data_IF_288824247066
#
_entry.id   IF_288824247066
#
_cell.length_a   1.000
_cell.length_b   1.000
_cell.length_c   1.000
_cell.angle_alpha   90.00
_cell.angle_beta   90.00
_cell.angle_gamma   90.00
#
_symmetry.space_group_name_H-M   'P 1'
#
loop_
_entity.id
_entity.type
_entity.pdbx_description
1 polymer ?
#
# COMPACT_ATOMS: atom_id res chain seq x y z
N UNK A 1 -17.34 -34.54 21.75
CA UNK A 1 -18.43 -34.32 22.51
C UNK A 1 -19.65 -33.73 22.23
N UNK A 2 -20.77 -33.94 21.51
CA UNK A 2 -21.75 -33.08 21.32
C UNK A 2 -22.33 -32.50 22.26
N UNK A 3 -22.70 -31.19 22.65
CA UNK A 3 -23.40 -30.38 23.85
C UNK A 3 -24.64 -29.79 22.85
N UNK A 4 -25.71 -30.64 23.18
CA UNK A 4 -27.31 -30.00 22.46
C UNK A 4 -27.43 -28.95 23.84
N UNK A 5 -27.85 -28.13 23.55
CA UNK A 5 -28.56 -26.96 24.17
C UNK A 5 -29.89 -26.90 23.61
N UNK A 6 -31.03 -27.26 24.67
CA UNK A 6 -32.47 -27.43 24.83
C UNK A 6 -32.84 -26.03 25.26
N UNK A 7 -33.82 -25.66 24.29
CA UNK A 7 -34.29 -24.08 24.53
C UNK A 7 -35.65 -24.18 25.16
N UNK A 8 -36.04 -24.10 26.56
CA UNK A 8 -36.86 -24.15 27.34
C UNK A 8 -37.48 -22.43 27.26
N UNK A 9 -38.86 -23.12 26.69
CA UNK A 9 -40.23 -21.81 26.17
C UNK A 9 -40.70 -21.47 28.09
N UNK A 10 -40.57 -20.56 28.61
CA UNK A 10 -41.41 -20.09 29.94
C UNK A 10 -41.92 -19.17 29.17
N UNK A 11 -43.33 -19.90 29.30
CA UNK A 11 -44.82 -19.10 29.59
C UNK A 11 -45.27 -18.32 31.22
N UNK A 12 -44.81 -17.02 31.19
CA UNK A 12 -45.10 -16.66 32.46
C UNK A 12 -46.66 -16.09 32.26
N UNK A 13 -47.62 -16.25 33.53
CA UNK A 13 -49.24 -15.77 33.54
C UNK A 13 -48.98 -15.02 34.60
N UNK A 14 -49.63 -13.42 34.19
CA UNK A 14 -49.52 -12.72 35.65
C UNK A 14 -51.21 -12.78 36.09
N UNK A 15 -51.11 -12.80 37.12
CA UNK A 15 -52.34 -13.09 37.94
C UNK A 15 -53.96 -11.92 37.20
N UNK A 16 -53.71 -11.25 36.63
CA UNK A 16 -54.89 -10.46 35.78
C UNK A 16 -55.32 -11.01 35.12
N UNK A 17 -54.94 -12.09 34.39
CA UNK A 17 -55.32 -12.73 33.10
C UNK A 17 -55.43 -11.57 31.93
N UNK A 18 -54.68 -11.14 31.67
CA UNK A 18 -54.42 -10.42 30.43
C UNK A 18 -53.51 -10.70 29.57
N UNK A 19 -53.57 -11.09 28.02
CA UNK A 19 -52.65 -11.22 26.78
C UNK A 19 -51.59 -10.66 26.77
N UNK A 20 -50.00 -10.87 27.07
CA UNK A 20 -49.28 -9.89 26.74
C UNK A 20 -49.00 -10.65 25.11
N UNK A 21 -48.77 -9.46 24.43
CA UNK A 21 -48.55 -10.06 22.70
C UNK A 21 -47.01 -10.10 22.49
N UNK A 22 -46.44 -10.71 21.73
CA UNK A 22 -44.89 -10.91 22.14
C UNK A 22 -44.55 -9.65 21.49
N UNK A 23 -43.64 -9.27 22.43
CA UNK A 23 -43.06 -8.39 22.29
C UNK A 23 -41.92 -9.18 20.95
N UNK A 24 -41.75 -8.51 19.51
CA UNK A 24 -40.53 -8.87 18.58
C UNK A 24 -39.45 -8.16 19.00
N UNK A 25 -38.83 -8.88 19.43
CA UNK A 25 -37.39 -8.60 19.59
C UNK A 25 -36.65 -8.59 18.51
N UNK A 26 -36.14 -7.38 18.55
CA UNK A 26 -35.52 -7.04 17.30
C UNK A 26 -34.32 -8.26 17.11
N UNK A 27 -33.43 -8.42 16.06
CA UNK A 27 -32.30 -9.56 16.01
C UNK A 27 -31.23 -8.70 16.34
N UNK A 28 -30.86 -9.45 17.41
CA UNK A 28 -29.39 -8.99 17.64
C UNK A 28 -28.62 -8.06 16.65
N UNK A 29 -28.34 -6.55 17.49
CA UNK A 29 -27.57 -6.16 16.66
C UNK A 29 -26.07 -6.88 15.84
N UNK A 30 -25.58 -7.90 16.50
CA UNK A 30 -24.41 -8.62 15.91
C UNK A 30 -24.32 -9.31 14.52
N UNK A 31 -25.79 -9.82 14.46
CA UNK A 31 -26.40 -10.43 12.85
C UNK A 31 -25.82 -9.62 11.86
N UNK A 32 -26.44 -8.65 12.15
CA UNK A 32 -26.75 -7.41 11.37
C UNK A 32 -25.20 -6.98 10.26
N UNK A 33 -24.50 -6.65 11.85
CA UNK A 33 -22.79 -6.07 11.48
C UNK A 33 -22.38 -7.45 10.92
N UNK A 34 -22.62 -8.62 11.33
CA UNK A 34 -21.62 -10.02 10.71
C UNK A 34 -21.81 -9.39 9.05
N UNK A 35 -23.12 -9.42 8.61
CA UNK A 35 -23.87 -9.39 7.40
C UNK A 35 -23.42 -8.60 6.86
N UNK A 36 -23.36 -7.19 7.28
CA UNK A 36 -22.59 -5.76 6.17
C UNK A 36 -21.15 -5.94 6.20
N UNK A 37 -20.47 -6.46 6.99
CA UNK A 37 -18.90 -7.18 7.38
C UNK A 37 -18.72 -8.28 5.68
N UNK A 38 -19.93 -9.23 5.53
CA UNK A 38 -19.35 -10.04 4.81
C UNK A 38 -20.38 -9.29 3.18
N UNK A 39 -20.54 -8.53 3.38
CA UNK A 39 -21.19 -7.92 2.09
C UNK A 39 -20.26 -7.07 1.77
N UNK A 40 -19.36 -6.16 2.84
CA UNK A 40 -18.49 -5.20 2.32
C UNK A 40 -17.22 -5.93 1.93
N UNK A 41 -16.76 -7.13 2.38
CA UNK A 41 -15.50 -7.84 2.10
C UNK A 41 -15.61 -8.04 0.58
N UNK A 42 -17.25 -8.98 0.05
CA UNK A 42 -16.97 -9.48 -0.75
C UNK A 42 -16.91 -8.18 -2.01
N UNK A 43 -17.18 -7.32 -1.71
CA UNK A 43 -17.34 -5.94 -2.29
C UNK A 43 -15.94 -5.55 -2.79
N UNK A 44 -15.04 -5.11 -1.18
CA UNK A 44 -13.58 -5.28 -1.80
C UNK A 44 -13.06 -6.21 -2.40
N UNK A 45 -13.02 -7.65 -2.35
CA UNK A 45 -12.45 -8.79 -3.27
C UNK A 45 -12.60 -8.39 -4.80
N UNK A 46 -13.47 -7.96 -5.04
CA UNK A 46 -14.47 -7.64 -6.18
C UNK A 46 -14.23 -6.56 -7.04
N UNK A 47 -13.85 -5.40 -6.26
CA UNK A 47 -13.51 -4.07 -7.00
C UNK A 47 -12.23 -3.71 -7.01
N UNK A 48 -12.62 -3.55 -8.81
CA UNK A 48 -11.15 -3.09 -9.53
C UNK A 48 -10.49 -2.23 -8.95
N UNK A 49 -9.10 -2.62 -8.79
CA UNK A 49 -8.30 -1.49 -8.16
C UNK A 49 -6.73 -1.37 -8.78
N UNK A 50 -5.78 0.03 -8.29
CA UNK A 50 -4.68 -0.40 -9.23
C UNK A 50 -3.62 0.13 -7.67
N UNK A 51 -2.66 -0.24 -7.58
CA UNK A 51 -1.76 -0.32 -6.47
C UNK A 51 -0.62 1.07 -6.63
N UNK A 52 -0.45 1.55 -6.29
CA UNK A 52 0.30 2.89 -6.81
C UNK A 52 1.48 3.00 -5.56
N UNK A 53 1.52 2.40 -4.31
CA UNK A 53 2.37 2.29 -3.54
C UNK A 53 3.09 1.13 -2.73
N UNK A 54 4.03 0.61 -3.34
CA UNK A 54 4.56 -0.86 -2.55
C UNK A 54 6.32 -1.22 -3.09
N UNK A 55 7.05 -0.94 -1.80
CA UNK A 55 8.24 -1.37 -2.10
C UNK A 55 8.23 -3.15 -2.26
N UNK A 56 8.92 -3.45 -3.33
CA UNK A 56 8.89 -5.16 -3.75
C UNK A 56 9.49 -6.02 -2.86
N UNK A 57 10.56 -5.41 -2.00
CA UNK A 57 11.54 -5.62 -0.54
C UNK A 57 9.93 -5.76 0.24
N UNK A 58 9.66 -5.20 0.69
CA UNK A 58 8.15 -4.66 1.74
C UNK A 58 7.76 -6.12 1.18
N UNK A 59 6.95 -7.17 -0.02
CA UNK A 59 6.77 -8.19 -0.24
C UNK A 59 7.11 -9.42 -0.13
N UNK A 60 8.41 -9.18 0.79
CA UNK A 60 9.47 -10.54 1.37
C UNK A 60 8.49 -11.18 2.67
N UNK A 61 7.76 -12.70 1.82
CA UNK A 61 6.79 -12.73 3.09
C UNK A 61 7.79 -13.28 3.98
N UNK A 62 8.04 -14.22 5.32
CA UNK A 62 8.72 -14.40 6.65
C UNK A 62 9.12 -16.30 5.87
N UNK A 63 8.01 -16.58 5.03
CA UNK A 63 8.61 -18.37 4.60
C UNK A 63 9.45 -17.92 3.43
N UNK A 64 9.10 -17.03 2.74
CA UNK A 64 10.08 -17.25 1.50
C UNK A 64 11.40 -16.61 1.59
N UNK A 65 11.55 -15.78 2.83
CA UNK A 65 12.87 -15.23 3.32
C UNK A 65 13.69 -16.46 3.91
N UNK A 66 12.96 -17.43 4.78
CA UNK A 66 13.73 -18.50 5.21
C UNK A 66 13.83 -19.08 4.03
N UNK A 67 13.09 -19.43 2.97
CA UNK A 67 13.54 -20.41 2.00
C UNK A 67 14.74 -19.84 1.09
N UNK A 68 14.48 -18.59 1.09
CA UNK A 68 15.61 -17.71 0.33
C UNK A 68 17.22 -17.97 0.79
N UNK A 69 16.89 -17.89 2.06
CA UNK A 69 18.12 -17.86 2.97
C UNK A 69 19.15 -19.03 3.03
N UNK A 70 18.20 -20.16 3.21
CA UNK A 70 18.63 -21.64 3.00
C UNK A 70 19.42 -21.87 1.37
N UNK A 71 18.34 -20.48 0.33
CA UNK A 71 18.88 -21.12 -1.01
C UNK A 71 20.48 -20.73 -1.52
N UNK A 72 20.71 -19.46 -0.69
CA UNK A 72 21.83 -18.60 -0.58
C UNK A 72 22.62 -19.06 0.27
N UNK A 73 22.69 -19.83 0.77
CA UNK A 73 23.35 -19.34 2.06
C UNK A 73 23.52 -18.39 2.96
N UNK A 74 22.75 -17.81 3.49
CA UNK A 74 22.60 -16.29 4.35
C UNK A 74 22.02 -17.06 5.52
N UNK A 75 22.85 -16.59 6.44
CA UNK A 75 22.61 -16.70 7.96
C UNK A 75 21.50 -15.48 8.44
N UNK A 76 20.38 -16.00 8.92
CA UNK A 76 19.32 -14.93 9.29
C UNK A 76 19.75 -15.29 10.87
N UNK A 77 19.20 -13.94 11.50
CA UNK A 77 19.35 -14.02 12.79
C UNK A 77 17.86 -14.60 13.65
N UNK A 78 17.30 -15.24 12.70
CA UNK A 78 16.25 -15.80 13.00
C UNK A 78 15.56 -17.45 13.01
N UNK A 79 15.44 -18.33 13.81
CA UNK A 79 15.82 -19.86 13.73
C UNK A 79 14.60 -20.32 12.96
N UNK A 80 13.16 -19.88 12.34
CA UNK A 80 12.04 -19.96 11.96
C UNK A 80 11.26 -19.13 11.28
N UNK A 81 10.35 -19.27 10.89
CA UNK A 81 9.59 -18.28 10.06
C UNK A 81 8.32 -17.50 11.01
N UNK A 82 8.15 -18.20 12.61
CA UNK A 82 7.47 -17.99 13.53
C UNK A 82 8.51 -16.45 14.27
N UNK A 83 9.54 -16.85 14.40
CA UNK A 83 10.65 -16.10 15.34
C UNK A 83 10.66 -14.30 13.96
N UNK A 84 10.82 -14.80 12.86
CA UNK A 84 10.63 -13.31 11.95
C UNK A 84 9.17 -12.64 12.26
N UNK A 85 8.42 -13.25 12.54
CA UNK A 85 6.91 -12.67 12.53
C UNK A 85 6.79 -11.90 13.48
N UNK A 86 7.57 -12.62 14.89
CA UNK A 86 7.59 -12.36 15.88
C UNK A 86 8.24 -10.95 16.38
N UNK A 87 9.44 -10.52 15.17
CA UNK A 87 10.17 -9.70 15.34
C UNK A 87 9.33 -8.18 14.59
N UNK A 88 8.15 -8.41 14.19
CA UNK A 88 7.25 -7.53 13.60
C UNK A 88 6.73 -6.75 14.43
N UNK A 89 7.40 -6.06 15.27
CA UNK A 89 7.14 -5.35 16.59
C UNK A 89 7.58 -3.95 16.58
N UNK A 90 6.90 -3.24 15.53
CA UNK A 90 7.94 -1.84 15.26
C UNK A 90 7.24 -0.95 16.59
N UNK A 91 8.16 -0.29 16.90
CA UNK A 91 7.94 1.27 17.53
C UNK A 91 7.71 2.53 16.96
N UNK A 92 8.79 2.64 15.53
CA UNK A 92 8.56 3.65 14.99
C UNK A 92 9.43 2.95 13.61
N UNK A 93 9.83 4.43 12.25
CA UNK A 93 10.10 3.57 11.04
C UNK A 93 11.27 3.70 11.68
N UNK A 94 12.65 3.64 12.19
CA UNK A 94 13.46 2.94 11.94
C UNK A 94 13.25 1.61 12.73
N UNK A 95 12.67 1.17 13.44
CA UNK A 95 12.96 -0.31 14.14
C UNK A 95 12.54 -1.12 12.77
N UNK A 96 11.74 -0.97 11.98
CA UNK A 96 10.82 -1.65 10.76
C UNK A 96 12.22 -1.32 9.73
N UNK A 97 13.24 -0.27 9.61
CA UNK A 97 14.26 -0.24 8.16
C UNK A 97 15.57 -0.89 8.52
N UNK A 98 15.47 -1.32 10.15
CA UNK A 98 16.60 -2.27 10.29
C UNK A 98 16.39 -3.65 10.22
N UNK A 99 14.67 -4.08 10.58
CA UNK A 99 14.69 -5.59 10.46
C UNK A 99 14.38 -5.67 8.47
N UNK A 100 13.97 -4.81 7.85
CA UNK A 100 13.86 -4.71 6.50
C UNK A 100 14.61 -4.95 5.84
N UNK A 101 16.31 -4.26 5.91
CA UNK A 101 17.12 -4.17 5.04
C UNK A 101 17.95 -5.16 5.60
N UNK A 102 17.78 -5.69 6.83
CA UNK A 102 18.41 -7.27 7.05
C UNK A 102 17.86 -8.23 6.64
N UNK A 103 16.26 -8.20 6.29
CA UNK A 103 15.62 -9.03 5.61
C UNK A 103 15.87 -9.04 3.75
N UNK A 104 16.21 -8.03 3.42
CA UNK A 104 16.66 -7.84 1.72
C UNK A 104 17.97 -8.85 1.62
N UNK A 105 18.80 -8.95 2.42
CA UNK A 105 20.00 -9.63 2.52
C UNK A 105 19.83 -10.63 1.79
N UNK A 106 18.64 -11.64 1.79
CA UNK A 106 18.58 -13.13 1.23
C UNK A 106 17.93 -13.15 -0.39
N UNK A 107 18.00 -11.65 -0.74
CA UNK A 107 17.69 -11.53 -2.31
C UNK A 107 19.04 -11.13 -2.73
N UNK A 108 19.89 -12.10 -3.50
CA UNK A 108 21.08 -12.27 -3.95
C UNK A 108 21.11 -12.39 -5.89
N UNK A 109 20.04 -13.18 -6.14
CA UNK A 109 20.65 -13.40 -7.71
C UNK A 109 18.86 -13.08 -8.48
N UNK A 110 18.85 -13.27 -9.73
CA UNK A 110 17.85 -12.75 -10.96
C UNK A 110 16.58 -13.58 -10.16
N UNK A 111 16.96 -14.65 -10.56
CA UNK A 111 15.54 -15.21 -9.73
C UNK A 111 14.88 -15.66 -8.36
N UNK A 112 16.03 -14.76 -7.55
CA UNK A 112 15.29 -14.59 -6.32
C UNK A 112 14.30 -13.32 -6.68
N UNK A 113 14.74 -12.21 -7.29
CA UNK A 113 13.77 -11.27 -7.64
C UNK A 113 13.02 -11.41 -8.53
N UNK A 114 12.96 -11.73 -9.42
CA UNK A 114 11.81 -12.66 -10.21
C UNK A 114 10.85 -13.76 -9.39
N UNK A 115 11.40 -14.55 -8.45
CA UNK A 115 10.20 -15.08 -7.96
C UNK A 115 10.07 -13.69 -6.30
N UNK A 116 10.06 -13.26 -5.96
CA UNK A 116 9.60 -12.43 -5.22
C UNK A 116 8.51 -11.06 -6.31
N UNK A 117 8.81 -10.84 -6.96
CA UNK A 117 7.48 -10.16 -8.03
C UNK A 117 6.97 -10.94 -8.27
N UNK A 118 7.03 -12.46 -8.37
CA UNK A 118 6.07 -13.25 -9.25
C UNK A 118 4.88 -13.57 -7.51
N UNK A 119 5.38 -13.28 -6.43
CA UNK A 119 4.57 -13.68 -5.06
C UNK A 119 3.97 -12.95 -4.84
N UNK A 120 4.44 -11.79 -5.05
CA UNK A 120 3.71 -10.59 -4.46
C UNK A 120 2.10 -10.30 -6.20
N UNK A 121 2.72 -10.68 -7.28
CA UNK A 121 1.43 -10.36 -7.96
C UNK A 121 0.66 -11.73 -8.10
N UNK A 122 0.88 -12.61 -7.52
CA UNK A 122 0.06 -13.88 -7.27
C UNK A 122 -1.00 -13.45 -5.81
N UNK A 123 -0.55 -12.85 -4.75
CA UNK A 123 -1.66 -11.62 -3.81
C UNK A 123 -2.27 -10.76 -4.68
N UNK A 124 -1.26 -9.83 -5.14
CA UNK A 124 -2.06 -8.77 -5.71
C UNK A 124 -3.54 -9.37 -6.91
N UNK A 125 -3.26 -10.50 -7.29
CA UNK A 125 -4.03 -10.85 -8.16
C UNK A 125 -5.91 -11.38 -7.22
N UNK A 126 -5.04 -11.78 -6.26
CA UNK A 126 -6.09 -12.28 -4.97
C UNK A 126 -7.30 -10.94 -4.81
N UNK A 127 -5.95 -9.77 -4.99
CA UNK A 127 -6.74 -8.89 -4.38
C UNK A 127 -7.95 -7.56 -5.37
N UNK A 128 -8.09 -8.59 -6.57
CA UNK A 128 -8.30 -8.09 -7.95
C UNK A 128 -7.82 -5.90 -8.22
N UNK A 129 -6.41 -6.28 -8.13
CA UNK A 129 -5.04 -5.09 -8.55
C UNK A 129 -5.08 -5.86 -10.13
N UNK A 130 -5.56 -4.71 -10.84
CA UNK A 130 -5.45 -4.84 -12.22
C UNK A 130 -3.99 -4.29 -12.93
N UNK A 131 -3.63 -3.24 -11.97
CA UNK A 131 -2.11 -2.42 -12.17
C UNK A 131 -1.81 -2.27 -11.16
N UNK A 132 -0.28 -2.23 -11.28
CA UNK A 132 0.89 -1.84 -10.07
C UNK A 132 1.86 -1.08 -10.63
N UNK A 133 2.02 -0.33 -9.48
CA UNK A 133 3.68 0.82 -9.51
C UNK A 133 4.07 0.41 -8.55
N UNK A 134 5.63 0.14 -8.63
CA UNK A 134 6.13 -0.77 -7.76
C UNK A 134 7.65 0.03 -7.63
N UNK A 135 7.88 0.50 -6.29
CA UNK A 135 9.04 0.70 -5.65
C UNK A 135 10.12 -0.33 -5.59
N UNK A 136 11.30 0.02 -5.87
CA UNK A 136 12.58 -0.69 -5.38
C UNK A 136 13.93 -0.24 -5.46
N UNK A 137 14.24 -0.62 -3.89
CA UNK A 137 15.81 0.16 -3.60
C UNK A 137 16.81 -0.79 -4.19
N UNK A 138 17.07 -0.15 -5.14
CA UNK A 138 18.61 -1.01 -5.77
C UNK A 138 19.72 -0.87 -4.87
N UNK A 139 19.89 0.58 -4.07
CA UNK A 139 20.91 1.03 -3.03
C UNK A 139 21.01 -0.06 -1.89
N UNK A 140 19.57 -0.51 -1.72
CA UNK A 140 19.69 -1.51 -0.72
C UNK A 140 20.77 -3.14 -0.64
N UNK A 141 20.70 -3.10 -2.47
CA UNK A 141 21.11 -4.14 -3.34
C UNK A 141 22.78 -4.04 -3.58
N UNK A 142 22.75 -3.04 -4.34
CA UNK A 142 24.33 -2.71 -4.59
C UNK A 142 25.29 -2.62 -3.46
N UNK A 143 24.92 -2.40 -2.71
CA UNK A 143 25.61 -1.81 -1.40
C UNK A 143 26.32 -3.09 -0.93
N UNK A 144 25.58 -4.20 -0.91
CA UNK A 144 25.98 -5.57 -0.62
C UNK A 144 26.78 -6.21 -1.66
N UNK A 145 26.79 -5.71 -3.16
CA UNK A 145 27.64 -5.83 -3.99
C UNK A 145 26.55 -6.26 -5.29
N UNK A 146 25.82 -6.77 -4.70
CA UNK A 146 24.61 -6.95 -6.53
C UNK A 146 24.31 -6.10 -7.23
N UNK A 147 24.83 -6.50 -8.38
CA UNK A 147 25.00 -6.06 -9.36
C UNK A 147 23.45 -5.27 -9.80
N UNK A 148 23.08 -3.74 -10.04
CA UNK A 148 21.85 -3.20 -10.79
C UNK A 148 20.99 -4.14 -11.91
N UNK A 149 22.06 -4.71 -12.56
CA UNK A 149 21.34 -5.39 -13.83
C UNK A 149 20.35 -6.60 -13.36
N UNK A 150 21.04 -7.19 -11.93
CA UNK A 150 20.83 -8.44 -11.21
C UNK A 150 19.09 -8.31 -10.83
N UNK A 151 19.02 -7.32 -9.89
CA UNK A 151 17.94 -6.52 -9.82
C UNK A 151 16.75 -6.59 -10.57
N UNK A 152 16.95 -5.18 -11.61
CA UNK A 152 16.41 -5.28 -12.78
C UNK A 152 15.55 -6.27 -13.43
N UNK A 153 16.76 -7.00 -13.91
CA UNK A 153 16.24 -8.12 -14.66
C UNK A 153 15.32 -9.22 -13.74
N UNK A 154 15.71 -9.22 -12.96
CA UNK A 154 14.86 -10.31 -11.92
C UNK A 154 13.18 -9.68 -12.08
N UNK A 155 13.72 -8.31 -11.27
CA UNK A 155 11.88 -7.83 -11.17
C UNK A 155 10.84 -7.77 -12.32
N UNK A 156 11.81 -7.57 -13.64
CA UNK A 156 11.31 -7.36 -14.86
C UNK A 156 10.81 -8.95 -15.71
N UNK A 157 11.52 -9.52 -14.90
CA UNK A 157 11.13 -10.51 -15.76
C UNK A 157 9.51 -11.77 -14.62
N UNK A 158 9.88 -11.35 -13.32
CA UNK A 158 8.41 -11.83 -12.67
C UNK A 158 7.05 -10.79 -13.23
N UNK A 159 7.47 -9.22 -13.40
CA UNK A 159 6.45 -8.60 -13.92
C UNK A 159 5.81 -9.32 -15.30
N UNK A 160 6.89 -9.67 -16.20
CA UNK A 160 6.65 -9.88 -17.37
C UNK A 160 5.66 -11.77 -17.15
N UNK A 161 6.18 -12.45 -16.22
CA UNK A 161 5.57 -13.83 -16.29
C UNK A 161 4.06 -13.40 -15.23
N UNK A 162 3.70 -12.20 -14.55
CA UNK A 162 3.09 -12.20 -14.10
C UNK A 162 1.70 -11.49 -14.97
N UNK A 163 2.05 -10.48 -15.65
CA UNK A 163 1.26 -10.34 -17.07
C UNK A 163 0.73 -11.01 -17.78
N UNK A 164 1.96 -12.11 -17.80
CA UNK A 164 1.12 -12.95 -18.96
C UNK A 164 0.39 -13.93 -17.77
N UNK A 165 0.37 -14.32 -16.95
CA UNK A 165 -0.25 -15.19 -16.11
C UNK A 165 -1.87 -14.70 -15.05
N UNK A 166 -1.65 -13.62 -15.28
CA UNK A 166 -2.87 -12.46 -14.45
C UNK A 166 -3.29 -11.34 -15.49
N UNK A 167 -2.65 -11.10 -16.35
CA UNK A 167 -3.11 -9.45 -16.93
C UNK A 167 -3.04 -8.61 -16.25
N UNK A 168 -1.87 -8.62 -15.05
CA UNK A 168 -1.76 -7.41 -14.11
C UNK A 168 -0.92 -6.72 -14.90
N UNK A 169 -0.91 -5.19 -15.60
CA UNK A 169 0.27 -4.32 -15.88
C UNK A 169 0.86 -4.19 -14.53
N UNK A 170 2.04 -3.22 -15.18
CA UNK A 170 2.85 -2.60 -13.72
C UNK A 170 3.92 -1.98 -14.46
N UNK A 171 4.62 -1.09 -13.87
CA UNK A 171 5.58 -0.11 -13.88
C UNK A 171 6.72 -0.04 -12.49
N UNK A 172 8.01 -0.09 -12.66
CA UNK A 172 8.64 0.34 -11.78
C UNK A 172 9.39 1.56 -11.79
N UNK A 173 9.17 2.32 -10.37
CA UNK A 173 9.88 3.07 -9.76
C UNK A 173 10.67 2.91 -9.12
N UNK A 174 12.15 3.47 -9.03
CA UNK A 174 13.75 3.65 -8.79
C UNK A 174 13.77 4.66 -7.62
N UNK A 175 13.77 3.82 -6.45
CA UNK A 175 14.11 4.80 -5.05
C UNK A 175 15.24 5.11 -4.99
N UNK A 176 15.48 6.35 -4.41
CA UNK A 176 16.78 6.84 -3.59
C UNK A 176 16.30 6.75 -2.20
N UNK A 177 17.19 6.42 -1.29
CA UNK A 177 17.19 6.20 -0.24
C UNK A 177 17.72 7.65 0.65
N UNK A 178 16.74 8.22 0.65
CA UNK A 178 17.25 9.39 1.64
C UNK A 178 18.00 10.19 2.67
N UNK A 179 18.27 8.58 3.68
CA UNK A 179 19.45 8.43 4.43
C UNK A 179 20.74 8.86 3.75
N UNK A 180 21.07 8.28 3.01
CA UNK A 180 22.24 8.63 1.90
C UNK A 180 22.30 10.13 1.78
N UNK A 181 23.40 10.12 0.90
CA UNK A 181 23.65 12.02 -0.10
C UNK A 181 23.34 11.50 -1.01
N UNK A 182 22.93 12.86 -1.65
CA UNK A 182 22.60 13.19 -3.09
C UNK A 182 23.62 12.65 -4.61
N UNK A 183 25.01 12.38 -4.13
CA UNK A 183 25.70 11.87 -4.70
C UNK A 183 25.70 10.23 -4.90
N UNK A 184 25.52 9.09 -4.10
CA UNK A 184 24.53 8.22 -4.01
C UNK A 184 23.37 8.21 -4.65
N UNK A 185 22.50 9.08 -4.75
CA UNK A 185 21.49 8.84 -5.93
C UNK A 185 22.06 9.13 -7.38
N UNK A 186 22.50 10.04 -7.18
CA UNK A 186 23.29 10.19 -8.75
C UNK A 186 24.45 8.92 -8.92
N UNK A 187 25.00 8.23 -8.52
CA UNK A 187 25.92 7.13 -9.02
C UNK A 187 24.64 6.18 -9.02
N UNK A 188 23.07 5.62 -8.54
CA UNK A 188 22.41 5.20 -8.59
C UNK A 188 21.80 5.08 -9.53
N UNK A 189 21.23 6.68 -10.04
CA UNK A 189 20.65 6.96 -11.73
C UNK A 189 21.69 6.93 -12.64
N UNK A 190 22.96 6.87 -12.59
CA UNK A 190 23.83 7.01 -13.55
C UNK A 190 23.88 4.67 -14.20
N UNK A 191 23.87 4.09 -13.08
CA UNK A 191 24.04 2.69 -13.19
C UNK A 191 22.08 2.40 -13.89
N UNK A 192 20.97 3.27 -13.61
CA UNK A 192 19.76 3.03 -14.02
C UNK A 192 19.49 3.14 -15.52
N UNK A 193 20.94 4.07 -16.08
CA UNK A 193 20.69 4.46 -17.39
C UNK A 193 20.62 3.55 -18.56
N UNK A 194 21.31 2.25 -18.24
CA UNK A 194 20.86 1.27 -19.68
C UNK A 194 19.35 1.23 -19.76
N UNK A 195 18.87 1.31 -18.32
CA UNK A 195 17.59 0.51 -18.33
C UNK A 195 16.30 1.84 -18.18
N UNK A 196 16.34 2.82 -18.66
CA UNK A 196 15.38 3.59 -18.83
C UNK A 196 14.29 3.44 -19.11
N UNK A 197 14.02 2.49 -20.35
CA UNK A 197 13.00 1.83 -20.61
C UNK A 197 12.13 0.54 -19.76
N UNK A 198 12.57 0.73 -18.71
CA UNK A 198 11.86 -0.19 -17.81
C UNK A 198 11.71 0.41 -16.82
N UNK A 199 11.74 1.84 -16.45
CA UNK A 199 12.00 2.56 -15.12
C UNK A 199 10.84 3.75 -15.08
N UNK A 200 9.95 3.92 -15.14
CA UNK A 200 8.54 4.99 -15.28
C UNK A 200 8.68 5.91 -14.58
N UNK A 201 9.63 6.57 -13.35
CA UNK A 201 10.01 6.83 -12.33
C UNK A 201 10.92 6.94 -11.56
N UNK A 202 11.32 7.97 -10.82
CA UNK A 202 12.36 7.73 -9.44
C UNK A 202 10.99 8.32 -8.43
N UNK A 203 11.82 7.56 -7.06
CA UNK A 203 11.01 8.16 -5.64
C UNK A 203 12.29 8.31 -4.66
N UNK A 204 11.47 8.84 -3.49
CA UNK A 204 12.22 9.48 -2.33
C UNK A 204 11.90 8.90 -1.29
N UNK A 205 12.68 7.80 -0.71
CA UNK A 205 12.40 7.16 0.08
C UNK A 205 12.72 6.93 1.87
N UNK A 206 12.65 5.80 2.51
CA UNK A 206 13.28 5.70 3.58
C UNK A 206 13.00 6.40 4.94
N UNK A 207 14.44 6.88 5.87
CA UNK A 207 13.86 7.71 6.81
C UNK A 207 13.78 8.92 6.67
N UNK A 208 12.63 9.57 7.19
CA UNK A 208 12.20 10.70 6.71
C UNK A 208 12.29 11.89 7.88
N UNK A 209 12.45 11.99 8.50
CA UNK A 209 12.85 12.62 10.09
C UNK A 209 14.48 12.77 9.54
N UNK A 210 14.35 14.15 9.45
CA UNK A 210 15.90 14.79 8.86
C UNK A 210 16.47 14.69 7.90
N UNK A 211 15.76 13.77 7.38
CA UNK A 211 16.14 13.98 5.77
C UNK A 211 15.40 14.94 4.78
N UNK A 212 14.99 15.88 4.60
CA UNK A 212 14.18 16.94 3.64
C UNK A 212 14.31 16.59 2.27
N UNK A 213 13.19 16.35 1.68
CA UNK A 213 13.33 16.46 0.31
C UNK A 213 14.59 17.66 -0.38
N UNK A 214 14.61 18.48 -0.03
CA UNK A 214 15.31 19.95 -0.84
C UNK A 214 17.02 19.08 -1.03
N UNK A 215 17.08 18.32 -0.06
CA UNK A 215 18.49 17.37 -0.02
C UNK A 215 18.78 16.57 -1.27
N UNK A 216 17.96 16.25 -2.43
CA UNK A 216 17.75 15.98 -3.68
C UNK A 216 17.51 16.40 -4.64
N UNK A 217 17.49 18.23 -4.78
CA UNK A 217 16.88 18.65 -5.96
C UNK A 217 17.26 18.38 -7.14
N UNK A 218 18.65 18.49 -7.18
CA UNK A 218 19.59 18.42 -8.52
C UNK A 218 19.32 16.70 -9.27
N UNK A 219 19.68 15.45 -8.16
CA UNK A 219 18.96 14.45 -8.73
C UNK A 219 17.90 14.34 -9.15
N UNK A 220 16.96 14.95 -8.73
CA UNK A 220 15.94 14.88 -9.25
C UNK A 220 15.12 15.77 -10.84
N UNK A 221 16.12 16.78 -10.68
CA UNK A 221 15.86 17.85 -11.60
C UNK A 221 16.38 17.24 -12.92
N UNK A 222 17.29 16.52 -12.58
CA UNK A 222 18.29 14.85 -13.83
C UNK A 222 17.21 13.96 -13.93
N UNK A 223 16.88 13.57 -13.26
CA UNK A 223 15.51 12.55 -13.56
C UNK A 223 14.70 13.03 -14.13
N UNK A 224 13.93 14.26 -14.01
CA UNK A 224 13.02 14.65 -14.89
C UNK A 224 13.90 14.55 -16.32
N UNK A 225 14.73 15.33 -16.68
CA UNK A 225 15.53 15.73 -17.63
C UNK A 225 15.65 14.60 -18.48
N UNK A 226 15.66 13.34 -17.93
CA UNK A 226 15.65 12.13 -18.63
C UNK A 226 13.89 11.55 -19.08
N UNK A 227 13.40 12.46 -18.64
CA UNK A 227 11.22 12.14 -18.83
C UNK A 227 10.76 10.62 -18.10
N UNK A 228 11.65 10.82 -16.25
CA UNK A 228 11.21 10.25 -15.60
C UNK A 228 10.04 10.75 -15.01
N UNK A 229 9.24 9.93 -14.30
CA UNK A 229 8.02 10.53 -13.48
C UNK A 229 8.94 10.37 -12.19
N UNK A 230 8.01 11.52 -11.56
CA UNK A 230 9.13 12.08 -10.20
C UNK A 230 8.05 11.58 -8.85
N UNK A 231 8.43 10.78 -7.79
CA UNK A 231 7.46 10.92 -6.70
C UNK A 231 8.48 10.96 -5.64
N UNK A 232 7.36 10.89 -4.41
CA UNK A 232 8.37 10.90 -3.10
C UNK A 232 7.06 10.93 -1.92
N UNK A 233 7.95 10.25 -0.48
CA UNK A 233 7.43 9.83 0.48
C UNK A 233 7.77 11.50 1.29
N UNK A 234 6.58 12.20 1.44
CA UNK A 234 6.33 13.20 2.69
C UNK A 234 5.58 13.81 2.95
N UNK A 235 5.56 13.77 4.89
CA UNK A 235 4.31 14.05 5.17
C UNK A 235 4.04 12.70 6.26
N UNK A 236 4.96 11.68 5.94
CA UNK A 236 3.83 10.58 6.76
C UNK A 236 4.73 10.70 8.15
N UNK A 237 5.74 11.00 8.45
CA UNK A 237 6.39 11.23 9.90
C UNK A 237 6.79 13.21 9.98
N UNK A 238 7.65 13.22 8.62
CA UNK A 238 7.70 14.40 8.71
C UNK A 238 6.81 15.49 8.33
N UNK A 239 7.11 16.83 8.83
CA UNK A 239 6.15 18.07 8.49
C UNK A 239 5.60 18.41 7.49
N UNK A 240 4.48 19.31 7.67
CA UNK A 240 4.04 19.55 6.43
C UNK A 240 4.80 20.35 5.25
N UNK A 241 5.94 20.77 5.77
CA UNK A 241 6.92 21.58 5.23
C UNK A 241 7.72 20.47 4.26
N UNK A 242 7.87 19.58 4.68
CA UNK A 242 8.50 18.39 3.67
C UNK A 242 7.83 18.21 2.39
N UNK A 243 6.21 18.15 2.72
CA UNK A 243 5.24 18.09 1.80
C UNK A 243 5.19 19.24 0.47
N UNK A 244 5.33 20.72 1.09
CA UNK A 244 5.61 21.57 0.49
C UNK A 244 6.93 21.57 -0.36
N UNK A 245 8.53 21.43 0.04
CA UNK A 245 9.40 20.82 -0.18
C UNK A 245 9.21 19.72 -1.33
N UNK A 246 9.03 18.92 -1.22
CA UNK A 246 8.61 17.85 -2.48
C UNK A 246 7.85 18.23 -3.78
N UNK A 247 6.57 19.18 -3.48
CA UNK A 247 6.17 19.83 -4.31
C UNK A 247 7.37 20.67 -5.03
N UNK A 248 7.42 21.92 -4.28
CA UNK A 248 8.03 23.15 -5.32
C UNK A 248 9.12 23.28 -5.48
N UNK A 249 10.57 22.27 -5.10
CA UNK A 249 11.80 21.87 -4.94
C UNK A 249 12.17 20.93 -6.08
N UNK A 250 11.32 19.24 -5.37
CA UNK A 250 11.59 18.13 -6.17
C UNK A 250 10.32 18.14 -7.38
N UNK A 251 9.19 18.93 -7.93
CA UNK A 251 8.22 18.87 -8.40
C UNK A 251 7.87 17.80 -8.47
N UNK A 252 6.88 16.99 -7.87
CA UNK A 252 6.63 15.43 -7.81
C UNK A 252 5.25 15.46 -8.70
N UNK A 253 5.39 14.24 -9.87
CA UNK A 253 3.90 14.10 -10.31
C UNK A 253 2.70 13.09 -9.02
N UNK A 254 3.48 12.89 -8.05
CA UNK A 254 2.80 12.04 -7.64
C UNK A 254 3.16 12.20 -5.70
N UNK A 255 2.78 12.28 -4.52
CA UNK A 255 2.74 12.81 -3.22
C UNK A 255 2.52 11.29 -2.67
N UNK A 256 3.93 10.59 -2.33
CA UNK A 256 3.95 8.97 -1.26
C UNK A 256 3.22 9.57 0.17
N UNK A 257 2.32 8.76 0.38
CA UNK A 257 1.55 9.66 1.94
C UNK A 257 0.96 10.73 2.30
N UNK A 258 1.80 11.61 2.68
CA UNK A 258 0.71 13.21 2.76
C UNK A 258 0.18 12.92 3.81
N UNK A 259 0.25 12.42 4.83
CA UNK A 259 -0.93 12.30 5.96
C UNK A 259 -0.86 13.51 6.75
N UNK A 260 0.09 13.99 6.98
CA UNK A 260 0.16 15.31 8.12
C UNK A 260 0.11 16.59 6.77
N UNK A 261 -0.31 16.45 5.93
CA UNK A 261 -0.75 17.45 4.96
C UNK A 261 -2.10 18.21 5.43
N UNK A 262 -3.08 17.47 6.12
CA UNK A 262 -4.20 17.86 6.71
C UNK A 262 -3.72 19.25 7.92
N UNK A 263 -2.68 18.73 8.94
CA UNK A 263 -2.16 20.00 9.61
C UNK A 263 -1.87 21.21 8.63
N UNK A 264 -2.28 21.22 7.71
CA UNK A 264 -1.74 22.66 7.06
C UNK A 264 -2.96 23.59 5.94
N UNK A 265 -4.16 23.87 6.40
CA UNK A 265 -4.99 24.18 5.80
C UNK A 265 -5.31 24.83 4.41
N UNK A 266 -3.85 25.79 4.36
CA UNK A 266 -3.30 26.03 3.02
C UNK A 266 -2.78 24.92 1.71
N UNK A 267 -1.60 24.27 2.76
CA UNK A 267 -1.44 22.79 2.06
C UNK A 267 -2.55 21.71 1.44
N UNK A 268 -3.51 21.47 2.49
CA UNK A 268 -4.67 21.23 2.24
C UNK A 268 -5.49 21.33 0.56
N UNK A 269 -5.80 22.91 0.97
CA UNK A 269 -6.32 23.52 -0.33
C UNK A 269 -5.21 23.25 -1.64
N UNK A 270 -4.38 23.58 -1.69
CA UNK A 270 -3.77 23.71 -2.68
C UNK A 270 -3.22 22.07 -3.25
N UNK A 271 -3.31 21.19 -2.72
CA UNK A 271 -3.60 19.74 -2.83
C UNK A 271 -4.70 19.32 -3.76
N UNK A 272 -5.86 19.65 -2.89
CA UNK A 272 -7.25 19.94 -3.70
C UNK A 272 -7.66 20.26 -4.22
N UNK A 273 -6.91 21.55 -5.16
CA UNK A 273 -6.88 22.13 -5.89
C UNK A 273 -6.16 21.55 -7.24
N UNK A 274 -4.94 21.45 -6.89
CA UNK A 274 -4.15 20.59 -7.89
C UNK A 274 -4.50 19.01 -8.24
N UNK A 275 -5.15 18.88 -7.61
CA UNK A 275 -5.96 16.98 -7.75
C UNK A 275 -4.61 16.21 -7.83
N UNK A 276 -3.42 16.86 -6.97
CA UNK A 276 -2.22 15.88 -6.53
C UNK A 276 -2.73 14.49 -6.11
N UNK A 277 -2.05 13.90 -6.82
CA UNK A 277 -2.70 12.09 -5.42
C UNK A 277 -1.55 11.74 -4.54
N UNK A 278 -2.33 11.36 -3.42
CA UNK A 278 -1.91 10.81 -1.82
C UNK A 278 -1.88 9.58 -1.94
N UNK A 279 -0.44 8.56 -2.05
CA UNK A 279 -0.32 7.30 -1.75
C UNK A 279 -0.94 6.71 -0.54
N UNK A 280 -2.07 6.82 0.06
CA UNK A 280 -1.91 6.72 1.75
C UNK A 280 -2.14 5.22 2.04
N UNK A 281 -0.81 4.60 3.13
CA UNK A 281 -1.17 2.92 3.42
C UNK A 281 -1.64 3.01 4.67
N UNK A 282 -2.98 2.98 4.85
CA UNK A 282 -3.58 2.68 6.49
C UNK A 282 -2.47 1.71 7.22
N UNK A 283 -2.23 0.39 7.01
CA UNK A 283 -1.56 -0.12 7.83
C UNK A 283 -0.33 -0.02 8.03
N UNK A 284 0.52 0.24 7.33
CA UNK A 284 1.98 1.17 7.53
C UNK A 284 1.65 2.32 8.69
N UNK A 285 1.00 3.06 8.48
CA UNK A 285 0.24 4.39 9.11
C UNK A 285 -0.08 3.70 10.76
N UNK A 286 -0.53 2.81 10.77
CA UNK A 286 -0.77 1.88 12.67
C UNK A 286 0.81 1.50 12.74
N UNK A 287 1.19 0.59 11.98
CA UNK A 287 2.02 -0.12 12.23
C UNK A 287 3.54 0.65 13.16
N UNK A 288 3.80 1.51 12.17
CA UNK A 288 5.07 2.60 12.38
C UNK A 288 4.54 3.66 13.33
N UNK A 289 3.18 3.97 13.97
CA UNK A 289 2.40 4.48 14.75
C UNK A 289 2.29 5.84 14.50
N UNK A 290 2.41 6.21 13.56
CA UNK A 290 2.06 7.56 12.64
C UNK A 290 0.49 7.78 12.99
N UNK A 291 -0.69 6.73 13.36
CA UNK A 291 -1.32 6.74 14.23
C UNK A 291 -1.86 5.56 14.77
N UNK A 292 -2.15 5.90 15.67
CA UNK A 292 -2.63 5.11 17.28
C UNK A 292 -3.10 4.11 17.62
N UNK A 293 -5.00 4.49 16.54
CA UNK A 293 -5.56 3.17 16.65
C UNK A 293 -6.18 3.96 14.80
N UNK A 294 -6.18 2.95 13.74
CA UNK A 294 -6.86 3.14 12.67
C UNK A 294 -8.47 3.73 12.88
N UNK A 295 -9.39 3.75 13.94
CA UNK A 295 -10.11 4.58 13.85
C UNK A 295 -9.84 6.19 13.96
N UNK A 296 -8.75 6.60 14.23
CA UNK A 296 -7.76 7.86 14.30
C UNK A 296 -7.33 8.36 12.50
N UNK A 297 -7.71 7.28 11.50
CA UNK A 297 -6.92 7.12 10.43
C UNK A 297 -7.29 8.52 9.66
N UNK A 298 -6.73 9.52 8.71
CA UNK A 298 -7.50 10.38 8.25
C UNK A 298 -7.86 10.71 6.67
N UNK A 299 -7.99 9.52 6.48
CA UNK A 299 -8.81 8.74 4.96
C UNK A 299 -10.02 9.61 4.55
N UNK A 300 -11.06 9.33 5.41
CA UNK A 300 -12.17 9.73 5.60
C UNK A 300 -12.22 11.58 5.55
N UNK A 301 -11.11 12.28 6.22
CA UNK A 301 -11.42 13.86 6.20
C UNK A 301 -10.60 14.39 5.17
N UNK A 302 -9.53 13.50 4.39
CA UNK A 302 -8.65 13.63 3.07
C UNK A 302 -9.80 13.56 1.79
N UNK A 303 -11.00 12.63 1.73
CA UNK A 303 -11.94 12.62 1.24
C UNK A 303 -12.76 13.48 1.19
N UNK A 304 -13.11 14.17 2.08
CA UNK A 304 -13.88 15.22 2.27
C UNK A 304 -13.12 16.42 2.10
N UNK A 305 -11.93 16.56 2.43
CA UNK A 305 -11.48 17.78 2.30
C UNK A 305 -11.33 17.69 0.46
N UNK A 306 -11.32 16.85 -0.36
CA UNK A 306 -11.02 16.69 -2.17
C UNK A 306 -9.94 16.45 -2.48
N UNK A 307 -9.04 16.02 -1.35
CA UNK A 307 -7.68 15.40 -1.81
C UNK A 307 -7.93 13.90 -2.70
N UNK A 308 -7.05 13.82 -3.67
CA UNK A 308 -7.12 12.76 -4.55
C UNK A 308 -6.49 11.45 -3.87
N UNK A 309 -6.95 10.99 -2.68
CA UNK A 309 -6.51 9.57 -1.47
C UNK A 309 -6.50 8.74 -2.62
N UNK A 310 -5.45 7.48 -2.21
CA UNK A 310 -5.69 5.91 -2.77
C UNK A 310 -5.20 5.69 -1.41
N UNK A 311 -5.67 4.44 -1.48
CA UNK A 311 -4.95 2.74 -0.44
C UNK A 311 -4.29 1.93 -1.02
N UNK A 312 -3.28 1.76 -0.31
CA UNK A 312 -2.05 1.04 -0.91
C UNK A 312 -1.26 -0.11 -0.18
N UNK A 313 -0.65 -0.66 0.51
CA UNK A 313 -0.04 -1.68 1.31
C UNK A 313 1.23 -1.09 1.93
N UNK A 314 2.23 -0.61 0.84
CA UNK A 314 3.57 -0.63 1.46
C UNK A 314 4.18 -1.52 1.39
N UNK A 315 4.49 -1.92 3.05
CA UNK A 315 5.16 -3.29 2.86
C UNK A 315 4.81 -4.53 3.57
N UNK A 316 3.58 -4.93 2.52
CA UNK A 316 2.64 -6.00 3.42
C UNK A 316 2.85 -6.82 4.26
N UNK A 317 4.13 -7.97 3.69
CA UNK A 317 4.48 -8.56 4.40
C UNK A 317 5.06 -7.79 5.60
N UNK A 318 5.28 -7.19 6.42
CA UNK A 318 5.54 -6.63 7.18
C UNK A 318 4.40 -5.79 8.34
N UNK A 319 3.67 -5.06 7.95
CA UNK A 319 2.81 -4.44 8.03
C UNK A 319 1.31 -5.18 7.75
N UNK A 320 1.24 -6.54 7.91
CA UNK A 320 0.01 -7.36 8.28
C UNK A 320 -0.64 -6.87 7.07
N UNK A 321 -0.75 -6.74 5.96
CA UNK A 321 -1.96 -7.38 4.70
C UNK A 321 -1.34 -6.40 3.54
N UNK A 322 -2.02 -7.03 2.33
CA UNK A 322 -2.26 -6.51 0.89
C UNK A 322 -3.05 -5.22 1.55
N UNK A 323 -3.20 -4.72 -0.07
CA UNK A 323 -4.04 -3.85 -0.58
C UNK A 323 -5.47 -3.90 -0.39
N UNK A 324 -5.74 -5.41 -0.03
CA UNK A 324 -7.09 -5.73 0.28
C UNK A 324 -7.50 -5.91 1.46
N UNK A 325 -6.36 -6.00 2.53
CA UNK A 325 -6.56 -5.80 3.73
C UNK A 325 -6.52 -4.72 4.09
N UNK A 326 -5.64 -3.76 3.71
CA UNK A 326 -5.96 -1.78 3.83
C UNK A 326 -7.18 -1.85 3.54
N UNK A 327 -7.67 -1.79 2.48
CA UNK A 327 -8.85 -1.27 1.69
C UNK A 327 -10.33 -1.90 2.83
N UNK A 328 -10.03 -3.45 3.41
CA UNK A 328 -11.38 -3.97 4.81
C UNK A 328 -10.89 -3.18 6.32
N UNK A 329 -9.87 -2.84 6.15
CA UNK A 329 -9.12 -2.55 7.85
C UNK A 329 -10.11 -1.33 8.31
N UNK A 330 -9.55 -0.10 7.14
CA UNK A 330 -9.80 1.05 7.12
C UNK A 330 -11.34 1.41 6.80
N UNK A 331 -11.82 0.72 6.43
CA UNK A 331 -13.34 1.31 5.90
C UNK A 331 -14.30 0.63 6.93
N UNK A 332 -13.73 -0.70 7.93
CA UNK A 332 -14.25 -1.03 8.86
C UNK A 332 -13.75 -0.09 10.08
N UNK A 333 -12.78 0.78 10.35
CA UNK A 333 -12.26 1.44 11.66
C UNK A 333 -13.09 2.71 11.36
N UNK A 334 -12.61 3.31 9.78
CA UNK A 334 -13.19 4.53 9.66
C UNK A 334 -15.26 4.48 9.25
N UNK A 335 -15.92 3.45 8.93
CA UNK A 335 -17.14 3.47 8.56
C UNK A 335 -17.32 3.86 7.02
N UNK A 336 -16.31 3.82 6.23
CA UNK A 336 -16.52 4.06 4.60
C UNK A 336 -17.61 3.96 3.93
N UNK A 337 -18.01 4.08 3.26
CA UNK A 337 -18.97 3.29 2.82
C UNK A 337 -18.68 3.24 1.27
N UNK A 338 -19.23 2.09 0.47
CA UNK A 338 -19.07 1.92 -0.68
C UNK A 338 -18.77 2.78 -1.59
N UNK A 339 -19.48 3.67 -1.51
CA UNK A 339 -19.22 4.57 -2.33
C UNK A 339 -17.67 5.24 -2.07
N UNK A 340 -17.19 5.67 -0.70
CA UNK A 340 -16.53 6.11 -0.64
C UNK A 340 -14.89 5.09 -1.05
N UNK A 341 -15.43 3.84 -1.20
CA UNK A 341 -14.30 2.90 -1.69
C UNK A 341 -14.37 2.69 -2.73
N UNK A 342 -15.51 3.43 -3.57
CA UNK A 342 -15.38 3.52 -4.90
C UNK A 342 -14.51 4.82 -5.43
N UNK A 343 -14.48 5.97 -4.67
CA UNK A 343 -13.89 6.98 -5.08
C UNK A 343 -12.38 6.36 -4.92
N UNK A 344 -11.91 5.85 -4.21
CA UNK A 344 -10.10 5.72 -3.82
C UNK A 344 -10.23 4.63 -4.94
N UNK A 345 -10.81 3.71 -5.23
CA UNK A 345 -10.53 2.61 -6.49
C UNK A 345 -10.28 3.20 -7.95
N UNK A 346 -11.58 4.50 -8.12
CA UNK A 346 -10.80 5.25 -9.31
C UNK A 346 -9.46 6.62 -9.00
N UNK A 347 -9.76 7.11 -7.55
CA UNK A 347 -8.60 8.03 -7.35
C UNK A 347 -7.05 6.76 -7.93
N UNK A 348 -7.53 5.63 -7.87
CA UNK A 348 -6.19 5.10 -8.02
C UNK A 348 -5.65 4.89 -9.33
N UNK A 349 -6.54 4.93 -10.51
CA UNK A 349 -6.83 4.57 -11.40
C UNK A 349 -6.06 6.18 -12.07
N UNK A 350 -6.87 7.49 -11.47
CA UNK A 350 -6.90 8.66 -11.94
C UNK A 350 -5.44 8.88 -11.47
N UNK A 351 -4.98 8.51 -10.71
CA UNK A 351 -3.12 8.77 -9.65
C UNK A 351 -2.44 7.95 -10.90
N UNK A 352 -2.19 6.94 -11.13
CA UNK A 352 -1.41 6.07 -12.38
C UNK A 352 -0.25 6.85 -12.80
N UNK A 353 0.36 6.13 -13.43
CA UNK A 353 1.54 6.81 -14.69
C UNK A 353 0.69 5.93 -16.45
N UNK A 354 -0.30 5.23 -16.07
CA UNK A 354 -0.94 4.62 -17.45
C UNK A 354 -1.10 5.91 -18.33
N UNK A 355 -1.66 5.45 -19.31
CA UNK A 355 -2.22 6.42 -20.34
C UNK A 355 -3.53 6.73 -20.39
N UNK A 356 -3.74 7.77 -20.79
CA UNK A 356 -5.32 8.12 -20.86
C UNK A 356 -6.32 7.00 -21.10
N UNK A 357 -6.41 6.32 -22.20
CA UNK A 357 -6.85 5.05 -23.00
C UNK A 357 -6.86 4.10 -21.88
N UNK A 358 -5.95 3.98 -21.34
CA UNK A 358 -5.93 2.48 -20.50
C UNK A 358 -6.42 3.06 -18.78
N UNK A 359 -6.25 4.36 -18.55
CA UNK A 359 -7.36 4.99 -17.37
C UNK A 359 -8.51 4.95 -18.16
N UNK A 360 -9.04 5.42 -18.94
CA UNK A 360 -10.83 5.58 -19.21
C UNK A 360 -11.15 3.82 -19.58
N UNK A 361 -10.15 2.77 -19.39
CA UNK A 361 -11.04 1.63 -19.74
C UNK A 361 -10.69 0.94 -18.55
N UNK A 362 -9.78 1.38 -17.25
CA UNK A 362 -9.96 0.89 -15.95
C UNK A 362 -11.08 1.53 -15.24
N UNK A 363 -11.37 2.43 -15.58
CA UNK A 363 -12.36 3.11 -15.02
C UNK A 363 -13.40 3.05 -15.39
N UNK A 364 -13.92 3.02 -16.70
CA UNK A 364 -15.27 2.17 -17.28
C UNK A 364 -15.13 0.37 -16.72
N UNK A 365 -14.30 -0.69 -16.07
CA UNK A 365 -14.48 -1.60 -15.46
C UNK A 365 -14.53 -1.41 -14.26
N UNK A 366 -14.54 -0.14 -12.96
CA UNK A 366 -15.06 -0.08 -11.89
C UNK A 366 -16.51 0.17 -12.29
N UNK A 367 -16.54 1.05 -13.36
CA UNK A 367 -18.19 1.72 -13.49
C UNK A 367 -18.72 0.60 -13.73
N UNK A 368 -18.52 -0.32 -14.29
CA UNK A 368 -19.46 -1.76 -14.48
C UNK A 368 -19.87 -2.63 -13.19
N UNK A 369 -18.64 -2.96 -12.36
CA UNK A 369 -18.54 -3.65 -11.24
C UNK A 369 -19.38 -2.87 -10.43
N UNK A 370 -19.50 -1.54 -10.29
CA UNK A 370 -20.28 -1.08 -9.32
C UNK A 370 -21.72 -0.69 -9.69
N UNK A 371 -22.27 -0.89 -11.38
CA UNK A 371 -23.02 -0.98 -11.22
C UNK A 371 -23.71 -2.15 -11.33
N UNK A 372 -22.98 -3.84 -11.23
CA UNK A 372 -23.17 -4.63 -10.76
C UNK A 372 -23.84 -4.83 -9.93
N UNK A 373 -23.18 -4.31 -8.66
CA UNK A 373 -23.17 -4.58 -7.40
C UNK A 373 -24.90 -3.77 -7.29
N UNK A 374 -25.29 -3.08 -7.98
CA UNK A 374 -26.39 -1.83 -7.50
C UNK A 374 -25.98 -0.65 -6.32
N UNK A 375 -24.57 -0.29 -6.45
CA UNK A 375 -24.18 0.55 -5.46
C UNK A 375 -24.73 2.16 -6.64
N UNK A 376 -24.91 2.96 -5.80
CA UNK A 376 -25.24 4.42 -6.98
C UNK A 376 -26.69 4.71 -7.54
N UNK A 377 -27.46 3.51 -7.32
CA UNK A 377 -28.96 3.98 -7.93
C UNK A 377 -29.75 4.39 -7.03
#
# INVERSE_FOLDING_TARGET
>A
MRVSCFVYGLFSWNKSGTKIFPVTLAAPRARRDDARMTDLDAFIAGLPKAELHLHIEGSLEPAMMVALAARNNVTLPYASVEEVRAAYDFSNLQDFLDIYYAGAAVLQTRADFRDLALAYFDRAAADTVVHAEIFFDPQTHTDRGIPFATVIAGLSDGMADAEAKHGITSKLILCFLRHLDEDAAFATLREAEPWLDRIAGVGLDSSEVGHPPEKFARVFAAAKAKGLKLVAHAGEEGPPDYVVQALDVLHIDRLDHGNRSLEDPALTARLAESGMTLTVCPLSNLKLCVVDDLADHPIDAMLRAGLRATINSDDPAYFGGYVGENYRAVAVARGLSKDDLVTLARNSFAGSFLGEDEIAAHLAAVEAYVAAQGVGS
#
